data_IF_437857946951
#
_entry.id   IF_437857946951
#
_cell.length_a   1.000
_cell.length_b   1.000
_cell.length_c   1.000
_cell.angle_alpha   90.00
_cell.angle_beta   90.00
_cell.angle_gamma   90.00
#
_symmetry.space_group_name_H-M   'P 1'
#
loop_
_entity.id
_entity.type
_entity.pdbx_description
1 polymer ?
#
# COMPACT_ATOMS: atom_id res chain seq x y z
N UNK A 1 5.57 -6.89 14.48
CA UNK A 1 5.64 -5.53 13.44
C UNK A 1 4.71 -4.73 13.15
N UNK A 2 4.12 -3.47 13.64
CA UNK A 2 3.01 -3.03 13.09
C UNK A 2 3.48 -1.95 11.57
N UNK A 3 2.70 -1.91 11.08
CA UNK A 3 2.73 -1.06 9.70
C UNK A 3 1.78 -0.43 9.15
N UNK A 4 1.72 1.23 8.91
CA UNK A 4 0.84 1.98 8.32
C UNK A 4 0.29 1.53 6.98
N UNK A 5 -0.95 0.77 7.25
CA UNK A 5 -1.91 0.29 6.12
C UNK A 5 -2.97 1.89 5.41
N UNK A 6 -2.65 2.12 4.15
CA UNK A 6 -3.60 3.29 3.52
C UNK A 6 -3.87 2.67 2.26
N UNK A 7 -5.27 3.21 2.34
CA UNK A 7 -5.91 2.92 1.23
C UNK A 7 -5.73 3.97 0.10
N UNK A 8 -5.20 3.44 -1.27
CA UNK A 8 -5.04 4.28 -1.99
C UNK A 8 -5.93 5.17 -2.72
N UNK A 9 -7.18 4.66 -2.22
CA UNK A 9 -8.54 5.01 -2.87
C UNK A 9 -9.28 5.86 -2.04
N UNK A 10 -9.71 5.55 -0.93
CA UNK A 10 -10.17 6.57 0.19
C UNK A 10 -9.52 7.17 1.12
N UNK A 11 -8.34 6.92 0.85
CA UNK A 11 -7.14 7.50 1.66
C UNK A 11 -7.27 6.88 3.41
N UNK A 12 -7.81 6.44 3.69
CA UNK A 12 -7.91 5.56 5.30
C UNK A 12 -6.48 5.02 5.85
N UNK A 13 -6.37 4.96 6.89
CA UNK A 13 -4.85 4.81 7.35
C UNK A 13 -5.23 4.14 8.45
N UNK A 14 -4.67 2.88 8.87
CA UNK A 14 -4.51 2.34 10.24
C UNK A 14 -3.54 1.86 10.38
N UNK A 15 -2.52 1.35 11.72
CA UNK A 15 -1.47 0.85 11.94
C UNK A 15 -1.63 -0.42 12.64
N UNK A 16 -1.62 -1.73 11.77
CA UNK A 16 -2.10 -2.54 12.20
C UNK A 16 -1.17 -3.77 12.07
N UNK A 17 -0.52 -5.15 12.66
CA UNK A 17 0.12 -6.08 12.31
C UNK A 17 -0.34 -6.34 10.92
N UNK A 18 0.54 -6.89 10.12
CA UNK A 18 -0.03 -7.93 8.56
C UNK A 18 -1.41 -8.61 8.78
N UNK A 19 -1.54 -9.57 10.12
CA UNK A 19 -2.26 -10.10 10.38
C UNK A 19 -3.41 -9.87 10.42
N UNK A 20 -3.43 -8.74 11.23
CA UNK A 20 -4.29 -7.87 11.67
C UNK A 20 -5.05 -6.87 9.85
N UNK A 21 -3.88 -6.84 9.49
CA UNK A 21 -4.20 -6.17 8.37
C UNK A 21 -5.45 -6.40 7.07
N UNK A 22 -4.64 -8.19 7.24
CA UNK A 22 -5.13 -9.26 5.73
C UNK A 22 -6.73 -9.39 6.42
N UNK A 23 -6.85 -9.96 7.92
CA UNK A 23 -8.11 -10.32 8.33
C UNK A 23 -9.32 -9.06 7.68
N UNK A 24 -8.84 -7.94 7.72
CA UNK A 24 -9.58 -6.48 7.49
C UNK A 24 -9.93 -6.65 6.37
N UNK A 25 -9.00 -7.39 5.12
CA UNK A 25 -9.51 -7.23 3.56
C UNK A 25 -8.63 -6.44 2.92
N UNK A 26 -7.49 -5.73 3.96
CA UNK A 26 -6.39 -5.13 3.66
C UNK A 26 -5.30 -5.91 2.42
N UNK A 27 -5.53 -5.01 1.19
CA UNK A 27 -4.34 -5.69 -0.10
C UNK A 27 -2.73 -5.24 0.72
N UNK A 28 -2.44 -5.54 1.78
CA UNK A 28 -1.11 -5.51 1.97
C UNK A 28 0.30 -6.41 2.16
N UNK A 29 1.54 -6.27 1.98
CA UNK A 29 2.17 -6.97 2.15
C UNK A 29 2.31 -7.13 3.44
N UNK A 30 3.28 -8.29 3.98
CA UNK A 30 3.57 -9.78 3.07
C UNK A 30 2.47 -10.64 2.75
N UNK A 31 1.26 -10.55 3.27
CA UNK A 31 -0.48 -11.48 2.93
C UNK A 31 -0.66 -11.21 1.46
N UNK A 32 -0.50 -9.74 0.71
CA UNK A 32 -0.95 -9.60 -0.09
C UNK A 32 0.01 -8.81 -0.96
N UNK A 33 1.04 -9.43 -2.22
CA UNK A 33 1.69 -8.78 -2.63
C UNK A 33 2.99 -8.77 -2.57
N UNK A 34 3.98 -7.92 -2.69
CA UNK A 34 5.68 -7.97 -2.17
C UNK A 34 5.77 -6.56 -1.84
N UNK A 35 6.71 -6.38 -0.90
CA UNK A 35 7.16 -5.71 -0.80
C UNK A 35 7.94 -4.46 -1.81
N UNK A 36 8.08 -3.39 -2.33
CA UNK A 36 8.75 -2.61 -3.31
C UNK A 36 8.69 -3.26 -4.92
N UNK A 37 7.46 -3.90 -5.05
CA UNK A 37 6.69 -4.58 -5.67
C UNK A 37 4.94 -3.95 -6.17
N UNK A 38 5.14 -3.02 -7.45
CA UNK A 38 3.67 -2.28 -7.65
C UNK A 38 2.60 -3.40 -7.15
N UNK A 39 1.47 -3.23 -6.42
CA UNK A 39 0.62 -4.19 -6.11
C UNK A 39 -0.40 -3.17 -5.76
N UNK A 40 -1.81 -3.33 -5.77
CA UNK A 40 -3.20 -2.98 -4.96
C UNK A 40 -3.12 -2.59 -3.29
N UNK A 41 -3.20 -1.15 -2.84
CA UNK A 41 -3.14 -1.30 -1.56
C UNK A 41 -4.12 -0.08 -1.24
N UNK A 42 -5.25 -1.27 -0.56
CA UNK A 42 -6.75 -0.72 -0.36
C UNK A 42 -6.81 -1.84 0.62
N UNK A 43 -8.21 -0.66 1.48
CA UNK A 43 -8.61 -1.29 2.60
C UNK A 43 -10.05 -2.69 2.04
N UNK A 44 -10.28 -3.27 2.70
CA UNK A 44 -11.75 -4.13 2.56
C UNK A 44 -12.96 -3.38 1.68
N UNK A 45 -12.86 -2.42 1.92
CA UNK A 45 -13.87 -1.32 1.15
C UNK A 45 -13.83 -1.13 -0.04
N UNK A 46 -12.47 -0.80 -0.84
CA UNK A 46 -12.70 -0.29 -1.81
C UNK A 46 -12.02 -1.47 -2.91
N UNK A 47 -12.60 -0.80 -4.55
CA UNK A 47 -12.08 -1.95 -5.02
C UNK A 47 -10.68 -1.49 -5.65
N UNK A 48 -9.79 -2.76 -6.27
CA UNK A 48 -8.46 -2.27 -6.73
C UNK A 48 -8.36 -1.22 -8.04
N UNK A 49 -9.43 -1.29 -9.20
CA UNK A 49 -9.97 -0.52 -9.91
C UNK A 49 -9.25 0.79 -10.30
N UNK A 50 -9.34 1.70 -9.02
CA UNK A 50 -8.27 2.80 -8.39
C UNK A 50 -7.39 3.09 -8.30
N UNK A 51 -6.32 1.66 -8.07
CA UNK A 51 -4.86 2.06 -7.72
C UNK A 51 -4.17 2.07 -8.93
N UNK A 52 -2.36 2.55 -8.00
CA UNK A 52 -2.03 2.67 -8.91
C UNK A 52 -1.42 1.30 -9.74
N UNK A 53 -1.34 0.15 -9.28
CA UNK A 53 -1.71 -0.94 -9.89
C UNK A 53 -2.31 -1.59 -10.93
N UNK A 54 -3.61 -0.90 -10.84
CA UNK A 54 -4.97 -0.70 -12.04
C UNK A 54 -4.40 0.02 -13.05
N UNK A 55 -3.89 1.31 -12.94
CA UNK A 55 -3.41 2.19 -14.22
C UNK A 55 -2.61 1.39 -14.80
N UNK A 56 -1.56 1.18 -14.56
CA UNK A 56 -0.09 0.30 -14.93
C UNK A 56 -0.69 -0.97 -15.61
N UNK A 57 -1.05 -2.14 -14.81
CA UNK A 57 -1.55 -3.09 -15.17
C UNK A 57 -2.51 -3.76 -15.99
N UNK A 58 -3.61 -3.03 -15.47
CA UNK A 58 -5.04 -3.36 -16.46
C UNK A 58 -5.19 -1.71 -17.62
N UNK A 59 -4.90 -0.78 -16.90
CA UNK A 59 -5.15 0.30 -18.42
C UNK A 59 -4.08 0.80 -18.84
N UNK A 60 -2.69 0.26 -19.24
CA UNK A 60 -1.04 0.57 -19.62
C UNK A 60 -0.72 1.73 -19.67
N UNK A 61 -1.22 2.64 -18.33
CA UNK A 61 -0.58 3.84 -18.33
C UNK A 61 1.15 3.73 -17.65
N UNK A 62 1.88 4.41 -18.64
CA UNK A 62 3.29 4.72 -18.62
C UNK A 62 3.68 5.74 -17.35
N UNK A 63 4.72 5.44 -16.98
CA UNK A 63 5.56 6.31 -15.79
C UNK A 63 5.47 8.09 -16.07
N UNK A 64 5.24 8.25 -17.56
CA UNK A 64 5.27 9.82 -17.61
C UNK A 64 3.57 9.80 -17.61
N UNK A 65 2.96 9.56 -17.93
CA UNK A 65 1.20 9.69 -17.59
C UNK A 65 0.73 9.54 -16.29
N UNK A 66 1.68 9.39 -15.48
CA UNK A 66 0.77 8.93 -14.09
C UNK A 66 0.66 10.38 -13.25
N UNK A 67 -0.31 10.41 -13.20
CA UNK A 67 -0.72 11.81 -11.95
C UNK A 67 0.40 11.86 -10.67
N UNK A 68 -0.25 12.74 -9.79
CA UNK A 68 0.88 12.89 -8.67
C UNK A 68 0.61 12.13 -7.86
N UNK A 69 -1.04 11.68 -7.35
CA UNK A 69 -1.08 10.98 -6.55
C UNK A 69 -0.55 9.74 -7.24
N UNK A 70 -0.70 8.88 -8.01
CA UNK A 70 -0.28 8.11 -8.33
C UNK A 70 1.48 8.10 -7.88
N UNK A 71 2.27 8.79 -8.89
CA UNK A 71 3.32 9.08 -8.41
C UNK A 71 3.69 9.22 -6.95
N UNK A 72 3.41 9.59 -6.05
CA UNK A 72 3.50 9.89 -4.75
C UNK A 72 3.09 8.21 -4.00
N UNK A 73 2.39 7.35 -4.82
CA UNK A 73 1.73 5.99 -4.26
C UNK A 73 3.19 5.46 -4.83
N UNK A 74 3.51 5.52 -6.40
CA UNK A 74 4.87 4.64 -6.40
C UNK A 74 5.86 4.94 -5.52
N UNK A 75 6.22 5.85 -4.97
CA UNK A 75 7.39 6.46 -4.48
C UNK A 75 7.44 5.77 -3.46
N UNK A 76 6.26 6.01 -2.51
CA UNK A 76 6.16 5.08 -1.26
C UNK A 76 6.40 3.52 -1.51
N UNK A 77 5.62 2.86 -2.24
CA UNK A 77 6.17 0.95 -2.60
C UNK A 77 7.20 1.10 -2.84
N UNK A 78 7.52 1.54 -3.56
CA UNK A 78 9.26 1.94 -3.55
C UNK A 78 9.98 2.10 -2.42
N UNK A 79 9.92 2.09 -1.63
CA UNK A 79 10.73 2.16 -0.04
C UNK A 79 9.88 1.64 1.07
N UNK A 80 9.20 0.54 0.76
CA UNK A 80 8.64 0.12 1.45
C UNK A 80 9.37 -1.25 1.87
N UNK A 81 9.36 -1.74 3.27
CA UNK A 81 8.32 -1.77 4.23
C UNK A 81 8.94 -0.29 4.90
N UNK A 82 10.37 0.05 4.59
CA UNK A 82 10.53 1.64 5.48
C UNK A 82 9.76 2.61 5.32
N UNK A 83 9.31 3.15 4.67
CA UNK A 83 8.09 3.88 4.72
C UNK A 83 7.20 3.63 5.24
N UNK A 84 6.17 2.52 5.76
CA UNK A 84 5.34 2.61 6.33
C UNK A 84 5.17 1.73 7.96
N UNK A 85 6.75 1.30 7.87
CA UNK A 85 7.21 0.69 9.31
C UNK A 85 7.11 1.58 10.42
N UNK A 86 5.85 1.44 11.44
CA UNK A 86 5.66 1.95 12.61
C UNK A 86 7.13 1.76 13.98
N UNK A 87 7.97 2.67 14.03
CA UNK A 87 8.81 2.21 14.80
C UNK A 87 8.29 2.64 16.51
N UNK A 88 7.59 1.67 17.33
CA UNK A 88 7.59 1.40 18.69
C UNK A 88 9.01 2.45 19.36
N UNK A 89 8.75 3.52 20.19
CA UNK A 89 9.74 3.94 20.74
C UNK A 89 10.10 3.33 22.21
N UNK A 90 9.76 2.13 22.19
CA UNK A 90 9.69 1.52 22.94
C UNK A 90 11.42 0.15 23.48
N UNK A 91 11.84 0.47 21.79
CA UNK A 91 12.82 -0.06 21.82
C UNK A 91 13.40 -1.81 21.78
N UNK A 92 12.18 -2.61 21.67
CA UNK A 92 11.95 -3.81 22.03
C UNK A 92 11.81 -4.63 20.50
N UNK A 93 13.27 -5.28 20.07
CA UNK A 93 13.34 -6.17 18.90
C UNK A 93 12.31 -7.60 19.68
#
# INVERSE_FOLDING_TARGET
MLLRHICEVCGKEEVLTPEQGFEQGWDYPPRMGQFKIVSPRTCGNCGIDRTLWWAISVEGKQSPNLNEKQLRTLERIMKEPESILVIDRSGRY
#
